data_IF_242153668686
#
_entry.id   IF_242153668686
#
_cell.length_a   1.000
_cell.length_b   1.000
_cell.length_c   1.000
_cell.angle_alpha   90.00
_cell.angle_beta   90.00
_cell.angle_gamma   90.00
#
_symmetry.space_group_name_H-M   'P 1'
#
loop_
_entity.id
_entity.type
_entity.pdbx_description
1 polymer ?
#
# COMPACT_ATOMS: atom_id res chain seq x y z
N UNK A 1 -14.38 5.49 11.50
CA UNK A 1 -13.08 5.70 11.53
C UNK A 1 -12.97 7.04 12.32
N UNK A 2 -11.50 6.82 13.04
CA UNK A 2 -10.53 7.89 13.77
C UNK A 2 -9.33 7.86 13.22
N UNK A 3 -8.87 9.09 12.68
CA UNK A 3 -7.02 8.61 12.25
C UNK A 3 -6.17 9.73 13.32
N UNK A 4 -5.42 9.26 13.60
CA UNK A 4 -4.45 9.64 14.64
C UNK A 4 -3.23 9.76 14.27
N UNK A 5 -1.85 10.04 14.35
CA UNK A 5 -0.60 10.55 13.79
C UNK A 5 0.24 9.21 13.52
N UNK A 6 -0.42 8.14 13.63
CA UNK A 6 0.34 6.75 13.56
C UNK A 6 -0.61 5.38 13.28
N UNK A 7 -2.18 5.58 13.48
CA UNK A 7 -3.12 4.91 13.81
C UNK A 7 -4.60 5.61 12.73
N UNK A 8 -4.91 4.45 12.41
CA UNK A 8 -6.95 4.43 12.43
C UNK A 8 -7.32 3.72 13.45
N UNK A 9 -8.34 4.21 13.94
CA UNK A 9 -9.51 3.82 14.98
C UNK A 9 -10.48 2.97 13.57
N UNK A 10 -10.96 1.86 13.67
CA UNK A 10 -12.16 1.26 12.69
C UNK A 10 -12.86 0.55 14.06
N UNK A 11 -14.72 1.01 13.36
CA UNK A 11 -15.39 -0.04 13.97
C UNK A 11 -15.77 -1.35 12.45
N UNK A 12 -15.17 -2.83 13.03
CA UNK A 12 -15.53 -3.82 12.48
C UNK A 12 -16.47 -4.59 13.05
N UNK A 13 -18.08 -4.35 12.74
CA UNK A 13 -19.01 -5.11 12.95
C UNK A 13 -19.63 -4.63 14.57
N UNK A 14 -19.41 -5.43 15.31
CA UNK A 14 -19.32 -4.84 16.98
C UNK A 14 -18.21 -4.15 17.53
N UNK A 15 -16.78 -4.73 17.07
CA UNK A 15 -15.69 -4.61 17.67
C UNK A 15 -15.26 -3.34 16.60
N UNK A 16 -14.30 -2.34 17.75
CA UNK A 16 -13.05 -1.27 17.60
C UNK A 16 -11.85 -1.90 17.69
N UNK A 17 -11.10 -1.31 16.27
CA UNK A 17 -10.05 -2.13 15.96
C UNK A 17 -8.75 -0.75 16.07
N UNK A 18 -7.89 -1.05 16.98
CA UNK A 18 -6.70 0.15 16.36
C UNK A 18 -5.55 -0.43 14.92
N UNK A 19 -5.64 0.22 14.11
CA UNK A 19 -4.92 0.09 12.99
C UNK A 19 -3.95 0.59 12.66
N UNK A 20 -2.42 0.33 12.73
CA UNK A 20 -1.18 1.14 12.44
C UNK A 20 -0.89 1.25 11.12
N UNK A 21 -0.78 2.59 10.99
CA UNK A 21 -0.94 3.02 9.08
C UNK A 21 0.65 3.58 8.54
N UNK A 22 0.90 3.73 7.42
CA UNK A 22 2.21 4.33 7.11
C UNK A 22 1.61 5.60 7.09
N UNK A 23 2.74 6.24 7.36
CA UNK A 23 2.22 8.22 7.46
C UNK A 23 1.69 8.80 6.18
N UNK A 24 2.52 8.13 4.88
CA UNK A 24 2.40 8.14 3.98
C UNK A 24 0.61 8.00 3.53
N UNK A 25 -0.51 7.34 3.92
CA UNK A 25 -1.47 6.89 4.07
C UNK A 25 -3.06 8.17 4.36
N UNK A 26 -2.11 9.02 5.78
CA UNK A 26 -2.72 9.75 7.19
C UNK A 26 -3.33 10.36 6.25
N UNK A 27 -3.03 11.10 5.27
CA UNK A 27 -4.18 12.24 4.53
C UNK A 27 -5.07 11.59 3.87
N UNK A 28 -4.82 10.61 2.97
CA UNK A 28 -5.89 10.05 2.52
C UNK A 28 -7.07 9.47 3.32
N UNK A 29 -6.71 8.73 4.54
CA UNK A 29 -7.49 8.20 5.47
C UNK A 29 -8.37 9.60 6.11
N UNK A 30 -7.26 10.48 6.64
CA UNK A 30 -8.34 11.66 7.07
C UNK A 30 -9.49 12.38 6.09
N UNK A 31 -9.32 12.17 4.69
CA UNK A 31 -10.62 12.46 3.94
C UNK A 31 -11.30 11.53 4.09
N UNK A 32 -11.40 10.24 4.27
CA UNK A 32 -12.45 9.26 4.35
C UNK A 32 -13.10 8.83 5.82
N UNK A 33 -12.54 10.12 6.62
CA UNK A 33 -13.55 9.56 7.76
C UNK A 33 -14.93 9.37 7.33
N UNK A 34 -15.74 8.90 7.87
CA UNK A 34 -17.20 8.86 7.95
C UNK A 34 -17.29 7.71 6.33
N UNK A 35 -16.37 7.04 5.78
CA UNK A 35 -16.83 6.23 5.11
C UNK A 35 -16.58 4.88 4.94
N UNK A 36 -16.80 3.45 4.03
CA UNK A 36 -16.66 2.33 4.52
C UNK A 36 -15.29 2.46 3.82
N UNK A 37 -14.43 1.77 4.30
CA UNK A 37 -12.69 1.74 4.07
C UNK A 37 -12.45 -0.30 4.14
N UNK A 38 -11.34 -0.55 3.04
CA UNK A 38 -10.86 -1.57 3.28
C UNK A 38 -9.46 -1.99 3.32
N UNK A 39 -9.05 -2.51 4.59
CA UNK A 39 -7.33 -2.08 4.34
C UNK A 39 -6.84 -3.95 4.22
N UNK A 40 -5.85 -3.62 3.51
CA UNK A 40 -4.90 -5.08 3.17
C UNK A 40 -3.89 -5.35 4.57
N UNK A 41 -4.67 -5.76 4.80
CA UNK A 41 -3.85 -5.43 6.54
C UNK A 41 -2.19 -6.94 6.68
N UNK A 42 -1.76 -6.52 7.90
CA UNK A 42 -0.52 -7.32 8.17
C UNK A 42 -0.60 -7.45 9.46
N UNK A 43 -0.79 -8.48 10.73
CA UNK A 43 -0.99 -9.45 11.78
C UNK A 43 0.61 -9.66 12.28
N UNK A 44 1.07 -8.97 13.14
CA UNK A 44 2.35 -8.66 13.52
C UNK A 44 2.47 -9.16 15.27
N UNK A 45 3.01 -9.66 15.26
CA UNK A 45 3.40 -9.80 17.08
C UNK A 45 4.41 -9.49 17.81
N UNK A 46 4.26 -8.13 18.31
CA UNK A 46 5.19 -7.45 19.28
C UNK A 46 5.44 -8.00 20.76
N UNK A 47 6.79 -8.14 20.96
CA UNK A 47 7.55 -8.41 22.04
C UNK A 47 7.36 -7.18 23.02
N UNK A 48 6.78 -7.21 24.21
CA UNK A 48 6.78 -6.20 25.63
C UNK A 48 8.37 -6.61 26.34
N UNK A 49 9.26 -5.45 25.85
CA UNK A 49 10.05 -5.65 26.77
C UNK A 49 10.42 -6.81 28.02
N UNK A 50 11.51 -7.39 27.90
CA UNK A 50 12.43 -8.50 28.80
C UNK A 50 11.09 -9.71 29.13
N UNK A 51 9.66 -9.70 28.53
CA UNK A 51 9.16 -11.10 29.05
C UNK A 51 8.76 -12.01 27.75
N UNK A 52 8.00 -13.30 28.11
CA UNK A 52 7.09 -13.59 27.52
C UNK A 52 5.90 -13.53 26.40
N UNK A 53 5.76 -12.16 26.81
CA UNK A 53 4.47 -11.16 26.82
C UNK A 53 4.69 -11.00 25.14
N UNK A 54 3.32 -11.49 24.02
CA UNK A 54 3.60 -11.01 22.73
C UNK A 54 1.88 -10.07 22.74
N UNK A 55 2.13 -9.30 22.06
CA UNK A 55 1.16 -7.89 21.84
C UNK A 55 0.85 -8.62 20.49
N UNK A 56 -0.92 -8.67 19.94
CA UNK A 56 -0.78 -8.65 18.37
C UNK A 56 -1.10 -7.33 18.03
N UNK A 57 -0.25 -7.29 16.84
CA UNK A 57 -0.28 -5.30 16.19
C UNK A 57 -1.29 -5.52 14.66
N UNK A 58 -2.37 -4.61 14.11
CA UNK A 58 -2.26 -4.67 13.25
C UNK A 58 -1.84 -3.69 12.21
N UNK A 59 -1.27 -3.90 11.13
CA UNK A 59 -1.45 -3.25 10.16
C UNK A 59 -1.63 -3.18 8.76
N UNK A 60 -2.64 -1.88 8.91
CA UNK A 60 -2.99 -1.59 7.47
C UNK A 60 -2.55 -0.79 6.26
N UNK A 61 -2.79 -1.02 4.92
CA UNK A 61 -2.24 -0.38 3.88
C UNK A 61 -3.16 -0.49 3.02
N UNK A 62 -3.60 0.85 2.63
CA UNK A 62 -4.25 1.41 1.37
C UNK A 62 -4.37 0.07 -0.08
N UNK A 63 -3.03 -0.80 -0.24
CA UNK A 63 -3.14 -1.75 -1.32
C UNK A 63 -2.64 -2.77 -0.95
N UNK A 64 -2.74 -3.81 -1.67
CA UNK A 64 -2.23 -5.16 -1.47
C UNK A 64 -0.62 -4.57 -1.55
N UNK A 65 -0.42 -3.83 -3.18
CA UNK A 65 1.01 -3.67 -3.20
C UNK A 65 1.45 -3.12 -2.26
N UNK A 66 1.05 -2.02 -1.73
CA UNK A 66 2.06 -1.48 -0.51
C UNK A 66 2.31 -2.46 0.56
N UNK A 67 1.07 -2.87 0.84
CA UNK A 67 1.39 -3.87 1.89
C UNK A 67 2.59 -5.32 1.06
N UNK A 68 3.02 -5.15 0.58
CA UNK A 68 3.73 -6.38 -0.33
C UNK A 68 4.93 -5.23 -0.36
N UNK A 69 5.08 -4.09 -0.51
CA UNK A 69 6.42 -3.32 -0.41
C UNK A 69 6.73 -2.86 1.14
N UNK A 70 5.70 -2.92 2.12
CA UNK A 70 6.32 -2.96 3.76
C UNK A 70 6.90 -4.14 4.06
N UNK A 71 6.40 -5.62 3.70
CA UNK A 71 6.61 -7.17 4.11
C UNK A 71 8.27 -7.30 2.90
N UNK A 72 8.42 -6.44 2.34
CA UNK A 72 10.02 -6.38 1.54
C UNK A 72 10.74 -5.54 2.35
N UNK A 73 10.20 -4.47 2.90
CA UNK A 73 10.78 -3.52 3.16
C UNK A 73 11.71 -3.92 4.84
N UNK A 74 11.00 -4.47 5.25
CA UNK A 74 11.29 -4.78 6.30
C UNK A 74 12.07 -6.42 6.56
N UNK A 75 12.39 -6.84 4.98
CA UNK A 75 13.60 -7.43 5.59
C UNK A 75 14.60 -7.30 5.10
N UNK A 76 15.39 -5.83 5.02
CA UNK A 76 16.25 -5.41 5.33
C UNK A 76 16.65 -4.96 6.96
N UNK A 77 18.17 -6.03 6.88
CA UNK A 77 18.71 -5.61 8.22
C UNK A 77 18.63 -4.32 8.96
N UNK A 78 17.97 -4.70 10.07
CA UNK A 78 18.23 -3.53 11.58
C UNK A 78 16.43 -3.19 10.94
N UNK A 79 15.29 -3.25 9.69
CA UNK A 79 14.76 -2.51 9.80
C UNK A 79 13.21 -2.96 10.32
N UNK A 80 12.90 -3.02 11.41
CA UNK A 80 11.66 -3.85 11.89
C UNK A 80 10.70 -3.23 11.31
N UNK A 81 9.00 -3.74 11.81
CA UNK A 81 7.87 -3.11 11.61
C UNK A 81 7.79 -1.66 11.83
N UNK A 82 8.10 -1.57 13.46
CA UNK A 82 8.31 0.03 14.01
C UNK A 82 8.84 1.04 13.08
N UNK A 83 9.61 0.78 12.74
CA UNK A 83 10.68 1.32 12.23
C UNK A 83 10.85 1.55 10.76
N UNK A 84 9.74 0.95 9.91
CA UNK A 84 9.52 0.84 8.15
C UNK A 84 8.13 1.89 8.75
N UNK A 85 7.56 1.65 9.21
CA UNK A 85 5.98 2.32 9.05
C UNK A 85 6.26 4.05 9.58
N UNK A 86 7.71 4.14 10.43
CA UNK A 86 7.56 5.57 10.53
C UNK A 86 8.83 6.41 9.58
N UNK A 87 9.40 5.46 8.69
CA UNK A 87 10.48 5.77 7.71
C UNK A 87 8.90 5.99 6.00
N UNK A 88 8.26 5.07 6.09
CA UNK A 88 7.25 4.94 5.11
C UNK A 88 6.52 6.67 4.98
N UNK A 89 6.90 7.91 4.87
CA UNK A 89 6.38 8.75 4.43
C UNK A 89 6.41 9.44 3.10
N UNK A 90 6.50 8.39 2.68
CA UNK A 90 6.32 8.73 1.01
C UNK A 90 6.13 7.47 0.79
N UNK A 91 4.74 7.37 -0.34
CA UNK A 91 4.69 6.42 -1.17
C UNK A 91 5.79 5.58 -1.61
N UNK A 92 5.26 4.21 -1.67
CA UNK A 92 6.23 2.97 -2.10
C UNK A 92 7.15 3.32 -2.81
N UNK A 93 6.12 3.72 -4.08
CA UNK A 93 7.33 3.74 -5.34
C UNK A 93 8.20 4.68 -5.48
N UNK A 94 8.05 6.19 -4.74
CA UNK A 94 8.82 7.01 -4.70
C UNK A 94 9.98 6.44 -4.11
N UNK A 95 9.94 5.50 -3.11
CA UNK A 95 10.93 4.74 -1.99
C UNK A 95 11.43 3.81 -3.45
N UNK A 96 10.83 3.05 -3.71
CA UNK A 96 11.57 1.90 -4.42
C UNK A 96 12.12 2.80 -6.26
N UNK A 97 11.62 3.84 -6.44
CA UNK A 97 12.27 4.52 -7.58
C UNK A 97 13.67 5.12 -6.71
N UNK A 98 13.68 5.40 -5.56
CA UNK A 98 14.87 5.63 -4.77
C UNK A 98 15.80 4.91 -4.45
N UNK A 99 15.61 3.58 -4.38
CA UNK A 99 16.27 2.57 -4.18
C UNK A 99 17.08 1.53 -5.59
N UNK A 100 16.19 1.87 -6.69
CA UNK A 100 16.81 1.50 -8.11
C UNK A 100 17.37 2.52 -8.39
N UNK A 101 17.63 4.22 -8.03
CA UNK A 101 18.16 4.79 -8.75
C UNK A 101 19.48 4.96 -7.90
N UNK A 102 19.53 4.49 -6.52
CA UNK A 102 20.52 3.95 -5.38
C UNK A 102 20.23 6.21 -5.10
N UNK A 103 19.77 6.55 -5.22
CA UNK A 103 19.02 8.19 -4.44
C UNK A 103 19.27 8.06 -2.79
N UNK A 104 20.62 7.61 -2.60
CA UNK A 104 21.22 7.84 -1.42
C UNK A 104 20.75 8.73 -0.20
N UNK A 105 20.35 10.34 -1.23
CA UNK A 105 20.01 11.61 -0.22
C UNK A 105 18.15 11.51 0.34
N UNK A 106 18.01 11.08 -0.83
CA UNK A 106 16.20 10.54 -0.85
C UNK A 106 15.85 9.91 0.68
N UNK A 107 16.66 8.82 0.31
CA UNK A 107 16.48 7.36 1.63
C UNK A 107 17.10 7.93 2.76
N UNK A 108 18.04 9.27 3.24
CA UNK A 108 18.68 9.42 4.33
C UNK A 108 17.24 10.49 4.96
N UNK A 109 16.73 11.12 4.09
CA UNK A 109 15.89 12.08 4.36
C UNK A 109 14.09 11.45 5.05
N UNK A 110 14.12 10.28 4.84
CA UNK A 110 12.98 9.53 5.52
C UNK A 110 13.71 9.44 7.15
N UNK A 111 12.40 9.21 8.20
CA UNK A 111 12.90 9.12 9.71
C UNK A 111 13.59 8.20 9.80
N UNK A 112 14.26 8.19 10.60
CA UNK A 112 14.67 7.03 11.35
C UNK A 112 15.55 6.02 10.14
N UNK A 113 16.15 6.87 9.18
CA UNK A 113 17.05 5.87 7.99
C UNK A 113 18.39 6.86 7.98
N UNK A 114 19.20 6.62 8.79
CA UNK A 114 20.79 7.09 8.62
C UNK A 114 21.44 6.73 7.41
N UNK A 115 22.52 7.19 7.10
CA UNK A 115 23.43 7.00 5.67
C UNK A 115 23.67 5.65 5.58
N UNK A 116 23.92 4.72 6.91
CA UNK A 116 24.64 3.50 6.96
C UNK A 116 23.49 2.86 6.24
N UNK A 117 22.03 3.01 6.76
CA UNK A 117 20.71 1.89 6.70
C UNK A 117 20.35 2.37 5.14
N UNK A 118 20.93 3.78 4.92
CA UNK A 118 20.46 3.55 3.42
C UNK A 118 21.06 2.80 2.43
N UNK A 119 22.35 3.06 2.39
CA UNK A 119 23.24 1.85 1.59
C UNK A 119 22.96 0.83 1.97
N UNK A 120 22.72 0.62 3.33
CA UNK A 120 22.47 -0.76 3.49
C UNK A 120 20.47 -1.55 2.76
N UNK A 121 19.90 -0.68 2.77
CA UNK A 121 18.74 -0.38 2.08
C UNK A 121 18.81 -1.14 0.44
N UNK A 122 19.64 0.21 -0.16
CA UNK A 122 19.73 0.27 -1.51
C UNK A 122 20.69 -1.05 -1.50
N UNK A 123 21.78 -1.67 -0.99
CA UNK A 123 22.31 -2.91 -1.40
C UNK A 123 21.43 -4.31 -0.93
N UNK A 124 20.39 -4.14 -0.39
CA UNK A 124 19.72 -5.51 -0.45
C UNK A 124 18.60 -5.71 -0.90
N UNK A 125 18.05 -4.19 -1.74
CA UNK A 125 16.57 -3.95 -2.25
C UNK A 125 16.81 -3.52 -3.81
N UNK A 126 17.68 -3.70 -4.27
CA UNK A 126 18.07 -3.02 -5.46
C UNK A 126 17.98 -4.57 -6.39
N UNK A 127 17.33 -4.58 -7.77
CA UNK A 127 16.58 -5.02 -8.21
C UNK A 127 15.28 -5.97 -7.87
N UNK A 128 15.20 -5.91 -6.72
CA UNK A 128 13.87 -6.21 -6.10
C UNK A 128 12.95 -5.56 -6.46
N UNK A 129 12.95 -4.48 -6.14
CA UNK A 129 11.93 -3.39 -5.80
C UNK A 129 11.14 -2.93 -7.23
N UNK A 130 11.80 -3.04 -8.16
CA UNK A 130 11.50 -2.91 -9.95
C UNK A 130 9.82 -3.16 -10.47
N UNK A 131 9.15 -3.96 -9.80
CA UNK A 131 7.92 -4.11 -9.86
C UNK A 131 6.73 -2.74 -9.27
N UNK A 132 8.08 -2.55 -8.35
CA UNK A 132 6.90 -1.00 -7.75
C UNK A 132 6.88 0.46 -8.35
N UNK A 133 8.08 -0.24 -9.50
CA UNK A 133 8.13 1.11 -10.12
C UNK A 133 7.04 1.63 -11.51
N UNK A 134 7.22 0.48 -11.88
CA UNK A 134 6.82 0.37 -13.21
C UNK A 134 5.37 0.29 -12.69
N UNK A 135 4.24 0.20 -11.92
CA UNK A 135 2.73 0.40 -11.68
C UNK A 135 2.39 2.10 -11.96
N UNK A 136 2.82 2.90 -11.93
CA UNK A 136 2.46 4.23 -12.67
C UNK A 136 1.38 4.41 -13.42
N UNK A 137 1.36 3.34 -14.11
CA UNK A 137 -0.13 2.67 -15.12
C UNK A 137 -0.88 1.79 -14.98
N UNK A 138 -1.63 1.24 -13.99
CA UNK A 138 -2.49 0.58 -13.03
C UNK A 138 -3.19 1.23 -11.94
N UNK A 139 -2.82 2.12 -11.48
CA UNK A 139 -3.76 2.97 -10.79
C UNK A 139 -5.31 3.45 -11.24
N UNK A 140 -5.84 1.94 -12.20
CA UNK A 140 -7.35 2.14 -12.26
C UNK A 140 -7.47 1.70 -10.82
N UNK A 141 -8.52 2.43 -10.07
CA UNK A 141 -9.48 2.64 -9.22
C UNK A 141 -10.13 1.58 -9.45
N UNK A 142 -10.04 0.34 -8.17
CA UNK A 142 -11.00 -0.33 -7.68
C UNK A 142 -11.97 0.32 -6.39
N UNK A 143 -12.72 1.09 -6.75
CA UNK A 143 -13.16 1.98 -5.62
C UNK A 143 -14.34 3.22 -5.86
N UNK A 144 -14.78 3.35 -7.29
CA UNK A 144 -15.85 4.28 -7.55
C UNK A 144 -16.26 3.83 -8.98
N UNK A 145 -17.69 3.42 -8.89
CA UNK A 145 -18.86 2.81 -10.22
C UNK A 145 -18.89 4.42 -11.23
N UNK A 146 -17.73 5.00 -11.58
CA UNK A 146 -18.11 5.90 -13.01
C UNK A 146 -18.83 5.76 -13.61
N UNK A 147 -20.18 6.08 -13.67
CA UNK A 147 -20.85 6.26 -14.69
C UNK A 147 -20.24 6.30 -15.89
N UNK A 148 -20.03 5.52 -16.65
CA UNK A 148 -19.42 5.77 -17.87
C UNK A 148 -18.60 4.33 -18.50
N UNK A 149 -18.17 3.71 -17.43
CA UNK A 149 -17.05 2.56 -17.02
C UNK A 149 -17.27 0.83 -17.56
N UNK A 150 -19.02 0.70 -16.76
CA UNK A 150 -19.18 -0.63 -16.61
C UNK A 150 -19.66 -0.74 -18.55
N UNK A 151 -19.74 -0.29 -19.57
CA UNK A 151 -19.64 -0.30 -21.16
C UNK A 151 -18.53 -0.54 -21.76
N UNK A 152 -17.91 0.06 -20.95
CA UNK A 152 -16.40 -0.10 -21.66
C UNK A 152 -15.75 -1.33 -21.12
N UNK A 153 -16.08 -1.71 -19.96
CA UNK A 153 -15.33 -3.04 -19.15
C UNK A 153 -16.09 -3.82 -19.95
N UNK A 154 -17.40 -4.19 -19.70
CA UNK A 154 -18.44 -5.12 -20.75
C UNK A 154 -18.11 -5.77 -22.15
N UNK A 155 -17.68 -4.36 -22.93
CA UNK A 155 -17.00 -4.49 -24.49
C UNK A 155 -15.37 -5.08 -24.52
N UNK A 156 -14.83 -4.78 -23.36
CA UNK A 156 -13.18 -5.17 -23.31
C UNK A 156 -13.35 -6.86 -22.87
N UNK A 157 -14.21 -7.43 -22.05
CA UNK A 157 -14.86 -8.65 -21.65
C UNK A 157 -14.92 -8.86 -22.48
N UNK A 158 -16.18 -9.05 -23.17
CA UNK A 158 -17.03 -9.36 -24.69
C UNK A 158 -15.42 -9.88 -25.37
N UNK A 159 -14.56 -9.18 -25.73
CA UNK A 159 -13.66 -9.00 -26.70
C UNK A 159 -12.43 -9.69 -26.36
N UNK A 160 -12.10 -10.52 -24.79
CA UNK A 160 -11.46 -11.37 -24.07
C UNK A 160 -11.74 -12.94 -24.34
N UNK A 161 -13.38 -12.72 -24.62
CA UNK A 161 -14.30 -13.93 -24.82
C UNK A 161 -13.85 -14.39 -26.02
N UNK A 162 -13.26 -13.18 -27.02
CA UNK A 162 -13.47 -13.72 -28.68
C UNK A 162 -14.25 -13.32 -29.40
N UNK A 163 -15.02 -12.21 -29.00
CA UNK A 163 -16.16 -11.23 -29.85
C UNK A 163 -15.09 -10.00 -30.52
N UNK A 164 -15.62 -9.80 -31.40
CA UNK A 164 -15.23 -8.85 -32.25
C UNK A 164 -15.37 -7.45 -31.85
N UNK A 165 -14.54 -6.25 -31.62
CA UNK A 165 -14.76 -5.09 -31.08
C UNK A 165 -16.37 -4.52 -31.18
N UNK A 166 -16.06 -4.39 -32.52
CA UNK A 166 -17.73 -3.91 -33.51
C UNK A 166 -18.65 -4.69 -32.77
N UNK A 167 -19.16 -6.12 -32.75
CA UNK A 167 -20.52 -7.19 -32.30
C UNK A 167 -20.31 -6.39 -31.28
N UNK A 168 -19.16 -6.76 -29.67
CA UNK A 168 -18.91 -6.22 -28.75
C UNK A 168 -19.88 -4.79 -28.18
N UNK A 169 -19.50 -3.64 -28.87
CA UNK A 169 -20.24 -2.30 -28.95
C UNK A 169 -21.75 -2.93 -29.09
N UNK A 170 -22.19 -3.15 -29.71
CA UNK A 170 -23.51 -3.31 -30.28
C UNK A 170 -24.45 -4.12 -29.38
N UNK A 171 -23.85 -5.24 -29.00
CA UNK A 171 -23.91 -6.12 -27.58
C UNK A 171 -24.25 -5.14 -25.98
N UNK A 172 -23.65 -4.37 -25.89
CA UNK A 172 -23.30 -3.62 -25.14
C UNK A 172 -24.69 -2.45 -25.26
N UNK A 173 -24.42 -1.43 -26.36
CA UNK A 173 -25.78 -0.32 -26.68
C UNK A 173 -26.97 -1.24 -26.76
N UNK A 174 -27.07 -2.48 -26.69
CA UNK A 174 -28.55 -3.00 -26.97
C UNK A 174 -28.95 -3.59 -25.22
N UNK A 175 -28.13 -3.29 -24.45
CA UNK A 175 -28.44 -3.95 -22.97
C UNK A 175 -29.14 -3.08 -22.25
#
# INVERSE_FOLDING_TARGET
>A
LEVTTDRARMQIGPAVVDVLVPGSDLDALQAQIGQEITFHTLLVLEGISQGTSLVPRLIGFSSAHDRSFFELFTTVKNIGHRKALRALQAPGRDIAAAISSRNTAFLVALPEIGKRTAETIIAELSGKVDDWIDQASVVTSVGQPAAGTAAADAIAMLVSLGERPEAARQLVDRA
#
